data_IF_984143409030
#
_entry.id   IF_984143409030
#
_cell.length_a   1.000
_cell.length_b   1.000
_cell.length_c   1.000
_cell.angle_alpha   90.00
_cell.angle_beta   90.00
_cell.angle_gamma   90.00
#
_symmetry.space_group_name_H-M   'P 1'
#
loop_
_entity.id
_entity.type
_entity.pdbx_description
1 polymer ?
#
# COMPACT_ATOMS: atom_id res chain seq x y z
N UNK A 1 13.37 8.93 -3.96
CA UNK A 1 12.19 8.47 -3.92
C UNK A 1 11.37 8.60 -2.63
N UNK A 2 10.20 9.26 -2.44
CA UNK A 2 9.53 8.87 -1.64
C UNK A 2 8.11 8.15 -2.02
N UNK A 3 7.71 7.14 -0.49
CA UNK A 3 6.77 6.14 -0.42
C UNK A 3 5.50 6.53 0.15
N UNK A 4 5.02 6.68 -0.18
CA UNK A 4 3.45 6.96 0.58
C UNK A 4 2.68 5.57 0.02
N UNK A 5 1.68 5.39 1.28
CA UNK A 5 0.79 4.40 1.25
C UNK A 5 -0.41 5.24 1.68
N UNK A 6 -1.60 4.92 0.47
CA UNK A 6 -3.13 5.23 1.00
C UNK A 6 -3.93 4.36 1.08
N UNK A 7 -4.53 4.52 1.81
CA UNK A 7 -5.50 3.59 2.79
C UNK A 7 -7.37 3.92 3.04
N UNK A 8 -8.53 3.57 2.97
CA UNK A 8 -9.52 4.06 3.55
C UNK A 8 -9.62 3.69 4.86
N UNK A 9 -10.11 4.73 5.17
CA UNK A 9 -10.57 4.75 6.55
C UNK A 9 -9.52 4.27 7.51
N UNK A 10 -9.61 5.22 9.03
CA UNK A 10 -8.08 5.07 9.89
C UNK A 10 -8.07 3.61 10.46
N UNK A 11 -7.19 3.10 10.76
CA UNK A 11 -6.52 1.70 11.51
C UNK A 11 -7.11 2.32 12.93
N UNK A 12 -8.25 1.00 13.12
CA UNK A 12 -8.74 1.07 14.06
C UNK A 12 -9.05 0.00 15.40
N UNK A 13 -7.85 -0.73 15.42
CA UNK A 13 -7.22 -1.56 16.33
C UNK A 13 -5.99 -1.29 16.97
N UNK A 14 -6.52 -1.08 18.14
CA UNK A 14 -4.71 -0.52 18.96
C UNK A 14 -3.85 -1.18 19.08
N UNK A 15 -3.89 -2.61 18.40
CA UNK A 15 -2.85 -3.85 18.14
C UNK A 15 -1.72 -3.10 16.88
N UNK A 16 -3.13 -3.37 16.05
CA UNK A 16 -2.89 -3.26 14.43
C UNK A 16 -2.07 -1.28 14.46
N UNK A 17 -2.43 -0.60 15.05
CA UNK A 17 -1.87 0.90 14.97
C UNK A 17 -0.70 0.96 15.51
N UNK A 18 -0.36 -0.17 16.65
CA UNK A 18 0.67 0.24 17.10
C UNK A 18 2.31 -1.06 16.47
N UNK A 19 1.52 -2.27 15.65
CA UNK A 19 2.76 -2.03 14.57
C UNK A 19 2.97 -1.48 13.64
N UNK A 20 1.56 -0.34 13.09
CA UNK A 20 2.00 0.10 11.99
C UNK A 20 2.96 1.02 12.16
N UNK A 21 2.93 2.08 13.17
CA UNK A 21 3.55 2.64 14.07
C UNK A 21 5.06 2.15 13.89
N UNK A 22 5.46 1.72 14.43
CA UNK A 22 6.39 0.53 14.90
C UNK A 22 7.17 0.48 13.30
N UNK A 23 6.62 -0.05 12.17
CA UNK A 23 7.33 -0.44 11.05
C UNK A 23 7.61 0.51 10.55
N UNK A 24 6.51 1.89 10.20
CA UNK A 24 6.49 3.07 9.90
C UNK A 24 8.19 3.52 10.45
N UNK A 25 8.08 3.50 11.51
CA UNK A 25 9.51 4.51 11.87
C UNK A 25 10.62 3.77 12.01
N UNK A 26 10.63 2.25 11.66
CA UNK A 26 11.54 1.57 10.93
C UNK A 26 12.12 2.07 9.52
N UNK A 27 11.01 2.13 8.97
CA UNK A 27 11.11 2.56 7.12
C UNK A 27 11.93 4.03 7.06
N UNK A 28 11.34 4.79 8.06
CA UNK A 28 11.79 6.01 7.72
C UNK A 28 13.40 6.28 8.25
N UNK A 29 14.06 5.15 8.98
CA UNK A 29 15.23 5.35 9.43
C UNK A 29 15.73 5.02 7.41
N UNK A 30 15.48 4.21 6.89
CA UNK A 30 15.91 4.29 5.27
C UNK A 30 15.31 5.06 4.53
N UNK A 31 14.24 5.44 4.40
CA UNK A 31 13.53 6.24 2.91
C UNK A 31 12.28 6.64 3.64
N UNK A 32 11.84 7.70 3.29
CA UNK A 32 11.11 8.59 3.75
C UNK A 32 9.59 7.53 3.47
N UNK A 33 8.74 7.63 4.21
CA UNK A 33 7.37 6.91 4.38
C UNK A 33 6.64 7.47 4.50
N UNK A 34 5.28 7.53 4.04
CA UNK A 34 3.93 8.35 5.24
C UNK A 34 2.68 7.07 4.45
N UNK A 35 2.02 7.53 5.23
CA UNK A 35 0.54 6.80 5.30
C UNK A 35 -0.62 8.04 5.62
N UNK A 36 -1.44 8.09 4.08
CA UNK A 36 -2.26 9.14 4.02
C UNK A 36 -3.85 7.76 4.31
N UNK A 37 -4.68 8.47 5.33
CA UNK A 37 -5.71 8.02 5.68
C UNK A 37 -6.77 8.88 4.80
N UNK A 38 -8.17 8.01 3.79
CA UNK A 38 -8.92 8.86 2.99
C UNK A 38 -10.07 8.53 4.28
N UNK A 39 -11.19 9.38 4.73
CA UNK A 39 -12.51 9.29 5.51
C UNK A 39 -12.94 7.95 4.77
N UNK A 40 -13.30 7.18 5.89
CA UNK A 40 -14.62 6.25 5.29
C UNK A 40 -15.62 6.69 4.85
N UNK A 41 -16.35 6.27 3.64
CA UNK A 41 -17.05 6.99 3.36
C UNK A 41 -18.72 5.97 3.25
N UNK A 42 -18.60 4.85 4.45
CA UNK A 42 -19.51 3.56 4.75
C UNK A 42 -21.17 4.65 5.49
N UNK A 43 -20.30 5.72 5.53
CA UNK A 43 -21.54 6.66 6.41
C UNK A 43 -22.57 6.52 5.54
N UNK A 44 -22.79 6.77 4.81
CA UNK A 44 -23.63 7.31 3.46
C UNK A 44 -24.38 5.37 3.47
N UNK A 45 -25.41 5.31 4.00
CA UNK A 45 -26.30 4.24 3.95
C UNK A 45 -27.28 3.87 2.90
N UNK A 46 -27.21 5.03 1.77
CA UNK A 46 -27.88 4.97 0.55
C UNK A 46 -26.80 4.82 -0.37
N UNK A 47 -25.61 4.74 -0.49
CA UNK A 47 -24.40 4.14 -1.94
C UNK A 47 -24.61 2.71 -1.93
N UNK A 48 -24.68 2.19 -2.74
CA UNK A 48 -24.62 0.58 -3.60
C UNK A 48 -23.17 0.60 -3.54
N UNK A 49 -22.19 -0.46 -3.36
CA UNK A 49 -21.24 -0.79 -3.45
C UNK A 49 -20.55 -0.55 -4.69
N UNK A 50 -20.88 -0.38 -5.85
CA UNK A 50 -20.79 0.20 -7.16
C UNK A 50 -20.15 1.87 -6.90
N UNK A 51 -21.42 2.66 -5.80
CA UNK A 51 -21.60 4.10 -6.25
C UNK A 51 -20.35 4.43 -4.61
N UNK A 52 -20.15 3.36 -3.73
CA UNK A 52 -18.96 3.83 -3.19
C UNK A 52 -17.48 3.07 -3.33
N UNK A 53 -17.65 2.06 -4.09
CA UNK A 53 -15.99 1.96 -5.19
C UNK A 53 -15.65 3.02 -6.16
N UNK A 54 -16.79 3.91 -6.93
CA UNK A 54 -16.44 4.73 -7.36
C UNK A 54 -16.26 6.32 -6.65
N UNK A 55 -16.74 6.71 -5.41
CA UNK A 55 -16.43 7.53 -4.24
C UNK A 55 -15.26 7.49 -4.40
N UNK A 56 -14.84 6.30 -3.15
CA UNK A 56 -13.56 5.72 -2.86
C UNK A 56 -12.04 6.18 -4.00
N UNK A 57 -12.35 5.56 -5.24
CA UNK A 57 -12.07 5.75 -6.13
C UNK A 57 -11.08 7.04 -6.88
N UNK A 58 -12.52 8.00 -6.80
CA UNK A 58 -12.36 9.59 -7.12
C UNK A 58 -11.24 10.09 -5.77
N UNK A 59 -11.63 9.70 -4.55
CA UNK A 59 -10.92 10.52 -3.76
C UNK A 59 -9.41 9.82 -3.69
N UNK A 60 -9.21 8.46 -4.26
CA UNK A 60 -7.67 7.98 -4.35
C UNK A 60 -7.02 8.88 -5.15
N UNK A 61 -7.91 9.21 -6.72
CA UNK A 61 -7.01 9.44 -7.97
C UNK A 61 -6.94 11.23 -7.38
N UNK A 62 -7.80 12.05 -6.24
CA UNK A 62 -7.27 12.91 -6.08
C UNK A 62 -5.93 13.80 -6.02
N UNK A 63 -5.37 12.50 -4.97
CA UNK A 63 -4.02 12.40 -4.15
C UNK A 63 -2.85 11.83 -5.22
N UNK A 64 -3.53 11.26 -6.11
CA UNK A 64 -2.19 11.15 -7.20
C UNK A 64 -1.99 12.06 -8.15
N UNK A 65 -0.71 12.47 -8.11
CA UNK A 65 -0.26 13.01 -9.91
C UNK A 65 -0.02 12.36 -10.57
N UNK A 66 0.37 13.24 -11.58
CA UNK A 66 0.60 12.78 -13.35
C UNK A 66 1.72 11.56 -13.22
N UNK A 67 2.97 12.13 -12.55
CA UNK A 67 4.71 11.80 -12.61
C UNK A 67 4.40 10.46 -11.19
N UNK A 68 3.78 10.31 -10.45
CA UNK A 68 3.76 8.87 -9.49
C UNK A 68 3.13 8.07 -10.13
N UNK A 69 4.65 7.12 -9.21
CA UNK A 69 4.12 5.67 -10.27
C UNK A 69 2.91 4.68 -8.68
N UNK A 70 2.03 4.38 -9.58
CA UNK A 70 1.13 3.88 -8.40
C UNK A 70 0.90 2.54 -8.57
N UNK A 71 0.75 1.87 -7.30
CA UNK A 71 1.09 0.42 -7.49
C UNK A 71 -0.44 0.01 -6.52
N UNK A 72 -1.45 -0.68 -6.75
CA UNK A 72 -2.39 -1.71 -6.27
C UNK A 72 -1.71 -2.71 -5.52
N UNK A 73 -2.23 -2.49 -3.99
CA UNK A 73 -2.08 -4.00 -3.44
C UNK A 73 -3.66 -4.77 -3.83
N UNK A 74 -3.41 -5.79 -4.45
CA UNK A 74 -4.38 -6.30 -5.11
C UNK A 74 -4.53 -8.29 -5.18
N UNK A 75 -5.18 -9.06 -4.59
CA UNK A 75 -4.94 -9.80 -4.83
C UNK A 75 -4.90 -11.03 -6.26
N UNK A 76 -4.65 -10.41 -6.74
CA UNK A 76 -5.22 -10.57 -8.55
C UNK A 76 -3.42 -10.19 -9.07
N UNK A 77 -2.72 -9.36 -8.49
CA UNK A 77 -1.41 -8.53 -8.49
C UNK A 77 -0.33 -9.43 -8.79
N UNK A 78 0.28 -9.18 -9.11
CA UNK A 78 1.83 -10.11 -9.29
C UNK A 78 2.18 -10.48 -7.77
N UNK A 79 2.89 -12.05 -7.80
CA UNK A 79 3.37 -12.42 -6.30
C UNK A 79 4.91 -12.26 -6.55
N UNK A 80 4.99 -12.09 -4.91
CA UNK A 80 6.78 -11.80 -5.49
C UNK A 80 6.88 -12.55 -3.81
N UNK A 81 8.41 -13.36 -3.93
CA UNK A 81 9.00 -13.47 -2.58
C UNK A 81 9.42 -12.30 -1.92
N UNK A 82 10.06 -12.62 -0.39
CA UNK A 82 10.70 -11.41 0.00
C UNK A 82 11.74 -10.72 -0.99
N UNK A 83 12.60 -11.50 -1.30
CA UNK A 83 14.07 -11.20 -1.68
C UNK A 83 13.76 -10.48 -3.27
N UNK A 84 12.84 -11.41 -4.20
CA UNK A 84 12.01 -10.61 -5.18
C UNK A 84 11.58 -8.72 -4.95
N UNK A 85 10.74 -9.06 -3.87
CA UNK A 85 10.29 -7.82 -3.86
C UNK A 85 11.35 -6.82 -3.38
N UNK A 86 12.30 -6.93 -2.76
CA UNK A 86 13.17 -6.63 -1.90
C UNK A 86 13.82 -5.94 -3.70
N UNK A 87 14.52 -6.39 -4.39
CA UNK A 87 14.79 -6.35 -6.00
C UNK A 87 13.95 -5.42 -6.94
N UNK A 88 12.55 -5.53 -6.76
CA UNK A 88 11.81 -5.06 -7.18
C UNK A 88 11.77 -3.61 -6.79
N UNK A 89 11.79 -3.33 -5.34
CA UNK A 89 11.65 -1.82 -4.70
C UNK A 89 13.23 -1.35 -5.22
N UNK A 90 14.20 -1.89 -5.34
CA UNK A 90 15.44 -1.25 -5.58
C UNK A 90 15.15 -0.92 -7.22
N UNK A 91 14.65 -1.87 -7.77
CA UNK A 91 14.75 -1.37 -9.28
C UNK A 91 14.02 0.14 -9.45
N UNK A 92 12.78 -0.07 -8.77
CA UNK A 92 12.11 1.59 -8.47
C UNK A 92 12.83 2.38 -8.04
N UNK A 93 13.51 2.34 -6.64
CA UNK A 93 14.42 3.12 -6.60
C UNK A 93 15.51 3.89 -7.77
N UNK A 94 16.04 2.82 -8.26
CA UNK A 94 17.03 3.20 -9.57
C UNK A 94 16.15 3.54 -10.58
N UNK A 95 15.31 4.00 -10.92
CA UNK A 95 14.55 4.13 -12.22
C UNK A 95 14.11 5.55 -12.58
N UNK A 96 14.21 6.77 -11.43
CA UNK A 96 13.91 8.00 -11.57
C UNK A 96 12.49 8.19 -10.84
N UNK A 97 11.59 7.45 -9.95
CA UNK A 97 10.49 7.31 -9.44
C UNK A 97 10.48 8.40 -8.37
N UNK A 98 10.05 9.72 -8.29
CA UNK A 98 10.31 10.50 -7.20
C UNK A 98 9.23 10.00 -6.61
N UNK A 99 7.99 9.66 -6.65
CA UNK A 99 7.18 9.28 -5.54
C UNK A 99 6.66 8.29 -6.23
N UNK A 100 6.13 6.94 -5.49
CA UNK A 100 6.18 5.34 -4.95
C UNK A 100 4.75 5.13 -4.29
N UNK A 101 3.88 5.08 -4.94
CA UNK A 101 2.31 5.38 -4.48
C UNK A 101 1.77 4.35 -4.15
N UNK A 102 1.58 3.42 -2.80
CA UNK A 102 0.83 1.99 -2.90
C UNK A 102 -0.62 2.15 -2.28
N UNK A 103 -1.53 1.65 -2.72
CA UNK A 103 -2.97 1.99 -2.61
C UNK A 103 -3.37 0.44 -2.01
N UNK A 104 -4.35 0.33 -0.81
CA UNK A 104 -5.15 -0.39 -0.14
C UNK A 104 -6.43 -0.10 -0.13
N UNK A 105 -6.96 -0.66 -0.99
CA UNK A 105 -9.00 -0.23 -0.90
C UNK A 105 -9.64 -0.46 0.02
N UNK A 106 -11.05 -0.07 -0.18
CA UNK A 106 -11.70 -0.77 0.58
C UNK A 106 -12.11 -1.76 0.27
N UNK A 107 -13.55 -2.36 1.01
CA UNK A 107 -13.97 -3.67 1.07
C UNK A 107 -14.61 -4.56 0.02
N UNK A 108 -14.90 -3.40 -0.97
CA UNK A 108 -15.35 -3.70 -3.02
C UNK A 108 -14.00 -3.78 -3.87
N UNK A 109 -13.00 -3.42 -3.26
CA UNK A 109 -11.79 -3.49 -4.53
C UNK A 109 -12.10 -2.11 -4.98
N UNK A 110 -11.19 -1.99 -5.93
CA UNK A 110 -10.90 -0.73 -6.59
C UNK A 110 -11.80 -0.42 -8.04
N UNK A 111 -12.50 0.80 -8.33
CA UNK A 111 -12.70 1.10 -9.65
C UNK A 111 -12.16 0.59 -10.70
N UNK A 112 -12.34 0.62 -11.54
CA UNK A 112 -12.07 1.07 -12.91
C UNK A 112 -11.20 1.73 -13.08
N UNK A 113 -11.60 3.05 -13.35
CA UNK A 113 -10.76 4.36 -13.01
C UNK A 113 -9.09 4.29 -12.40
N UNK A 114 -9.66 4.06 -10.74
CA UNK A 114 -8.04 3.67 -10.07
C UNK A 114 -7.21 2.00 -10.86
N UNK A 115 -8.20 1.13 -11.54
CA UNK A 115 -7.51 0.38 -12.29
C UNK A 115 -6.57 0.95 -13.71
N UNK A 116 -7.07 2.03 -14.03
CA UNK A 116 -6.71 2.51 -15.35
C UNK A 116 -5.54 3.34 -15.39
N UNK A 117 -5.26 4.21 -14.01
CA UNK A 117 -4.37 5.14 -13.72
C UNK A 117 -3.31 4.34 -13.22
N UNK A 118 -3.50 2.82 -12.04
CA UNK A 118 -2.40 2.46 -11.69
C UNK A 118 -1.14 2.09 -12.75
N UNK A 119 0.01 2.00 -12.41
CA UNK A 119 1.46 0.85 -13.26
C UNK A 119 1.28 -0.28 -13.15
N UNK A 120 0.62 -0.46 -11.55
CA UNK A 120 1.32 -2.41 -11.33
C UNK A 120 0.28 -2.56 -10.26
N UNK A 121 0.09 -4.25 -10.01
CA UNK A 121 -0.79 -4.54 -8.68
C UNK A 121 0.16 -5.40 -8.36
N UNK A 122 0.56 -5.25 -6.91
CA UNK A 122 0.99 -6.58 -6.48
C UNK A 122 0.16 -7.27 -5.23
N UNK A 123 0.22 -8.63 -4.98
CA UNK A 123 -0.58 -9.52 -4.45
C UNK A 123 0.32 -9.65 -3.41
N UNK A 124 0.25 -9.52 -1.98
CA UNK A 124 0.91 -9.99 -0.75
C UNK A 124 0.33 -11.40 -0.77
N UNK A 125 -0.61 -11.87 -0.90
CA UNK A 125 -1.11 -13.39 -0.37
C UNK A 125 -2.18 -13.87 -1.67
N UNK A 126 -1.96 -14.75 -1.96
CA UNK A 126 -3.86 -15.30 -2.63
C UNK A 126 -4.78 -15.57 -1.26
N UNK A 127 -4.76 -15.62 -0.28
CA UNK A 127 -5.11 -15.31 0.85
C UNK A 127 -5.92 -14.06 1.31
N UNK A 128 -6.93 -13.85 1.41
CA UNK A 128 -7.55 -12.65 1.51
C UNK A 128 -7.18 -11.87 3.09
N UNK A 129 -6.92 -11.11 3.07
CA UNK A 129 -6.62 -10.00 4.81
C UNK A 129 -7.48 -9.37 4.81
N UNK A 130 -8.00 -9.05 5.91
CA UNK A 130 -8.98 -7.77 6.27
C UNK A 130 -8.29 -6.73 6.18
N UNK A 131 -8.81 -5.41 5.54
CA UNK A 131 -8.16 -3.86 5.27
C UNK A 131 -7.30 -3.55 6.35
N UNK A 132 -7.73 -4.28 7.87
CA UNK A 132 -6.75 -3.66 8.88
C UNK A 132 -5.43 -4.32 8.89
N UNK A 133 -5.60 -5.45 9.40
CA UNK A 133 -4.46 -6.34 9.60
C UNK A 133 -3.25 -5.85 8.12
N UNK A 134 -3.66 -5.75 6.55
CA UNK A 134 -3.37 -5.91 5.59
C UNK A 134 -2.08 -4.35 5.91
N UNK A 135 -2.29 -3.82 6.35
CA UNK A 135 -1.48 -2.14 6.71
C UNK A 135 -0.43 -3.12 7.43
N UNK A 136 -0.67 -3.60 8.94
CA UNK A 136 0.16 -4.47 9.12
C UNK A 136 1.47 -5.13 8.47
N UNK A 137 1.35 -5.99 7.91
CA UNK A 137 1.60 -7.17 7.04
C UNK A 137 2.56 -6.62 5.85
N UNK A 138 1.39 -5.04 5.31
CA UNK A 138 2.30 -4.41 4.16
C UNK A 138 3.67 -3.94 4.83
N UNK A 139 3.68 -2.76 5.62
CA UNK A 139 4.62 -1.84 6.55
C UNK A 139 6.05 -3.03 6.83
N UNK A 140 5.29 -3.91 7.75
CA UNK A 140 6.17 -4.97 8.21
C UNK A 140 6.98 -5.45 6.39
N UNK A 141 6.50 -6.07 5.60
CA UNK A 141 7.38 -6.29 4.60
C UNK A 141 7.73 -5.54 3.44
N UNK A 142 7.80 -4.14 3.59
CA UNK A 142 8.41 -2.85 3.42
C UNK A 142 9.88 -2.80 3.99
N UNK A 143 9.32 -2.84 5.50
CA UNK A 143 10.53 -3.01 6.33
C UNK A 143 11.60 -3.53 5.96
N UNK A 144 11.15 -5.09 6.06
CA UNK A 144 11.29 -5.92 5.44
C UNK A 144 12.50 -6.12 4.11
N UNK A 145 12.03 -5.62 3.80
CA UNK A 145 12.64 -5.50 1.98
C UNK A 145 13.81 -4.45 2.06
N UNK A 146 13.59 -2.99 2.89
CA UNK A 146 15.33 -2.34 3.13
C UNK A 146 15.96 -3.07 4.05
N UNK A 147 15.68 -4.14 5.08
CA UNK A 147 16.71 -4.99 5.71
C UNK A 147 17.46 -5.43 4.54
N UNK A 148 16.56 -6.45 3.51
CA UNK A 148 17.04 -7.25 2.46
C UNK A 148 18.58 -6.32 1.50
N UNK A 149 17.77 -5.55 1.56
CA UNK A 149 18.70 -4.05 0.37
C UNK A 149 20.05 -4.27 1.42
N UNK A 150 20.07 -3.90 2.93
CA UNK A 150 21.03 -3.47 2.83
C UNK A 150 22.13 -4.60 4.19
N UNK A 151 21.65 -5.87 3.59
CA UNK A 151 22.26 -6.89 4.14
C UNK A 151 21.86 -6.97 6.26
N UNK A 152 20.90 -6.48 6.28
CA UNK A 152 20.74 -6.91 7.71
C UNK A 152 19.80 -8.22 8.30
N UNK A 153 20.16 -8.37 9.30
CA UNK A 153 19.95 -10.08 9.42
C UNK A 153 18.99 -10.12 10.41
N UNK A 154 17.75 -9.42 9.46
CA UNK A 154 16.15 -9.50 10.04
C UNK A 154 15.63 -10.56 8.83
N UNK A 155 16.07 -10.72 7.77
CA UNK A 155 15.70 -11.86 6.94
C UNK A 155 15.80 -13.11 6.57
N UNK A 156 15.72 -14.25 6.63
CA UNK A 156 16.32 -15.59 6.95
C UNK A 156 15.65 -16.31 5.83
N UNK A 157 16.60 -16.65 5.16
CA UNK A 157 16.06 -17.50 4.26
C UNK A 157 17.22 -18.83 3.54
#
# INVERSE_FOLDING_TARGET
MNIELIVIGKTDSKEITALVDMYTKRINFYNRFTITYIPDIRNNKSLTEAQQKTAEGEAILRLVEPSDRVVLLDEKGAEFRSIEYADWLQKRMNSGVKRLVFVIGGPYGFSEAVYGRANEKISLSKMTFSHQIIRAIFTEQLYRAYTILRGEPYHHE
#
